data_IF_787939451417
#
_entry.id   IF_787939451417
#
_cell.length_a   1.000
_cell.length_b   1.000
_cell.length_c   1.000
_cell.angle_alpha   90.00
_cell.angle_beta   90.00
_cell.angle_gamma   90.00
#
_symmetry.space_group_name_H-M   'P 1'
#
loop_
_entity.id
_entity.type
_entity.pdbx_description
1 polymer ?
#
# COMPACT_ATOMS: atom_id res chain seq x y z
N UNK A 1 0.89 7.45 -17.72
CA UNK A 1 1.04 7.44 -16.56
C UNK A 1 0.87 5.97 -16.25
N UNK A 2 1.67 4.59 -15.22
CA UNK A 2 1.16 3.99 -14.43
C UNK A 2 1.55 4.61 -12.90
N UNK A 3 0.34 4.35 -12.14
CA UNK A 3 0.39 4.29 -10.60
C UNK A 3 0.18 3.36 -10.02
N UNK A 4 0.56 2.59 -9.14
CA UNK A 4 0.33 1.38 -8.37
C UNK A 4 1.55 1.18 -7.23
N UNK A 5 1.31 -0.20 -6.48
CA UNK A 5 2.48 -0.51 -5.45
C UNK A 5 2.53 -1.59 -5.90
N UNK A 6 2.20 -2.98 -6.73
CA UNK A 6 2.54 -4.17 -7.04
C UNK A 6 2.80 -4.23 -8.66
N UNK A 7 3.33 -5.42 -9.09
CA UNK A 7 3.56 -5.63 -10.39
C UNK A 7 4.05 -5.06 -11.48
N UNK A 8 4.27 -3.87 -10.92
CA UNK A 8 5.56 -2.87 -11.75
C UNK A 8 6.95 -2.97 -11.73
N UNK A 9 7.34 -4.04 -11.17
CA UNK A 9 8.67 -4.86 -11.47
C UNK A 9 8.92 -6.00 -12.55
N UNK A 10 7.44 -6.52 -13.42
CA UNK A 10 7.23 -6.97 -14.56
C UNK A 10 7.16 -6.48 -15.59
N UNK A 11 7.63 -5.12 -15.27
CA UNK A 11 7.27 -4.46 -16.71
C UNK A 11 9.06 -3.68 -17.09
N UNK A 12 9.94 -4.40 -17.98
CA UNK A 12 11.22 -3.83 -17.68
C UNK A 12 11.26 -2.47 -18.29
N UNK A 13 10.27 -2.64 -19.31
CA UNK A 13 10.34 -0.77 -20.24
C UNK A 13 9.70 0.04 -19.40
N UNK A 14 9.66 0.16 -18.15
CA UNK A 14 8.86 0.93 -17.43
C UNK A 14 9.87 1.76 -16.71
N UNK A 15 10.39 2.87 -17.01
CA UNK A 15 10.97 3.72 -15.43
C UNK A 15 9.88 3.86 -14.44
N UNK A 16 9.95 3.38 -13.43
CA UNK A 16 9.56 3.63 -12.29
C UNK A 16 10.17 4.47 -11.07
N UNK A 17 9.61 5.34 -11.19
CA UNK A 17 10.00 6.28 -9.61
C UNK A 17 9.32 6.36 -8.52
N UNK A 18 9.77 6.06 -7.14
CA UNK A 18 9.12 5.66 -5.92
C UNK A 18 8.15 7.28 -5.36
N UNK A 19 6.91 7.02 -4.99
CA UNK A 19 5.90 8.39 -4.71
C UNK A 19 5.98 8.38 -3.07
N UNK A 20 5.66 7.60 -2.44
CA UNK A 20 4.94 7.38 -1.15
C UNK A 20 5.16 6.17 -0.24
N UNK A 21 5.26 5.81 0.88
CA UNK A 21 5.35 4.96 1.49
C UNK A 21 4.31 5.06 2.46
N UNK A 22 2.98 3.30 2.12
CA UNK A 22 1.95 3.58 3.45
C UNK A 22 2.39 2.57 4.21
N UNK A 23 1.16 2.27 5.04
CA UNK A 23 1.00 0.84 5.91
C UNK A 23 -0.73 0.63 5.58
N UNK A 24 -0.52 -0.44 6.75
CA UNK A 24 -2.02 -1.11 6.56
C UNK A 24 -2.80 -0.84 7.97
N UNK A 25 -4.24 -0.57 8.35
CA UNK A 25 -4.86 -0.64 9.15
C UNK A 25 -5.59 -1.39 9.29
N UNK A 26 -6.18 -2.14 10.53
CA UNK A 26 -7.25 -3.44 10.63
C UNK A 26 -8.47 -2.52 11.05
N UNK A 27 -9.55 -2.72 10.39
CA UNK A 27 -10.66 -2.03 10.28
C UNK A 27 -11.89 -2.90 11.20
N UNK A 28 -12.38 -2.91 12.29
CA UNK A 28 -13.01 -3.40 13.45
C UNK A 28 -14.31 -2.45 13.26
N UNK A 29 -15.58 -3.47 13.81
CA UNK A 29 -16.80 -2.38 14.66
C UNK A 29 -16.26 -1.79 15.92
N UNK A 30 -16.81 -0.30 16.46
CA UNK A 30 -16.16 -0.29 17.54
C UNK A 30 -16.44 -0.82 18.63
N UNK A 31 -17.11 -2.09 18.70
CA UNK A 31 -17.45 -3.04 20.00
C UNK A 31 -16.73 -4.37 20.19
N UNK A 32 -15.89 -4.51 18.94
CA UNK A 32 -15.13 -5.77 18.40
C UNK A 32 -13.84 -6.03 19.54
N UNK A 33 -13.61 -6.85 19.89
CA UNK A 33 -12.97 -7.11 20.61
C UNK A 33 -10.93 -6.48 20.45
N UNK A 34 -11.20 -6.60 19.32
CA UNK A 34 -9.48 -6.04 18.75
C UNK A 34 -9.46 -4.87 18.96
N UNK A 35 -10.50 -4.49 19.17
CA UNK A 35 -10.73 -2.85 19.41
C UNK A 35 -10.14 -2.14 21.14
N UNK A 36 -10.36 -3.27 21.86
CA UNK A 36 -10.17 -2.92 23.15
C UNK A 36 -8.75 -3.65 23.72
N UNK A 37 -8.27 -3.84 22.82
CA UNK A 37 -6.30 -4.19 22.88
C UNK A 37 -5.28 -3.26 22.88
N UNK A 38 -4.42 -3.14 23.68
CA UNK A 38 -3.69 -1.98 24.03
C UNK A 38 -2.34 -2.82 22.74
N UNK A 39 -1.88 -3.66 22.83
CA UNK A 39 -1.23 -4.14 21.28
C UNK A 39 -1.77 -5.12 21.02
N UNK A 40 -1.56 -4.62 19.26
CA UNK A 40 -2.37 -6.46 18.70
C UNK A 40 -1.19 -7.48 17.80
N UNK A 41 -1.74 -8.63 17.71
CA UNK A 41 -0.27 -8.68 17.01
C UNK A 41 -0.92 -9.74 16.05
N UNK A 42 0.03 -10.66 15.06
CA UNK A 42 -0.62 -11.52 13.93
C UNK A 42 -1.58 -12.55 14.38
N UNK A 43 -1.11 -13.01 15.74
CA UNK A 43 -1.78 -14.03 16.40
C UNK A 43 -3.42 -13.69 17.01
N UNK A 44 -3.20 -12.63 17.08
CA UNK A 44 -4.33 -12.43 17.58
C UNK A 44 -5.56 -11.94 15.99
N UNK A 45 -4.66 -11.42 15.17
CA UNK A 45 -5.79 -10.79 14.08
C UNK A 45 -6.16 -12.29 13.44
N UNK A 46 -5.22 -13.38 13.61
CA UNK A 46 -5.66 -14.91 12.93
C UNK A 46 -6.64 -15.84 13.51
N UNK A 47 -7.27 -15.27 14.47
CA UNK A 47 -8.37 -15.46 15.26
C UNK A 47 -9.82 -15.28 14.27
N UNK A 48 -9.62 -14.25 13.68
CA UNK A 48 -10.74 -13.70 12.93
C UNK A 48 -10.70 -14.00 11.62
N UNK A 49 -12.25 -13.97 10.99
CA UNK A 49 -12.00 -14.14 9.55
C UNK A 49 -11.88 -12.58 9.13
N UNK A 50 -11.05 -12.67 7.88
CA UNK A 50 -10.50 -11.19 7.24
C UNK A 50 -10.68 -11.57 6.02
N UNK A 51 -11.59 -9.80 5.90
CA UNK A 51 -11.61 -9.24 4.62
C UNK A 51 -10.81 -8.14 3.87
N UNK A 52 -9.93 -8.59 2.85
CA UNK A 52 -8.89 -7.78 2.64
C UNK A 52 -8.75 -7.70 1.06
N UNK A 53 -8.10 -7.37 0.36
CA UNK A 53 -7.73 -7.00 -0.81
C UNK A 53 -7.48 -8.48 -1.65
N UNK A 54 -7.60 -8.56 -2.80
CA UNK A 54 -7.37 -9.48 -3.96
C UNK A 54 -6.07 -10.11 -3.80
N UNK A 55 -5.64 -11.12 -4.11
CA UNK A 55 -4.12 -11.63 -4.32
C UNK A 55 -3.60 -10.56 -5.58
N UNK A 56 -2.48 -10.13 -5.37
CA UNK A 56 -1.62 -9.26 -6.59
C UNK A 56 -2.12 -7.65 -6.55
N UNK A 57 -2.64 -7.39 -5.38
CA UNK A 57 -3.38 -6.16 -5.65
C UNK A 57 -3.17 -5.46 -4.27
N UNK A 58 -2.64 -3.82 -3.82
CA UNK A 58 -2.78 -3.17 -3.45
C UNK A 58 -1.67 -4.08 -2.08
N UNK A 59 -0.30 -4.51 -2.39
CA UNK A 59 0.51 -5.32 -1.30
C UNK A 59 0.12 -6.30 -0.45
N UNK A 60 -1.06 -6.80 -1.03
CA UNK A 60 -1.27 -8.65 -0.52
C UNK A 60 -0.16 -9.37 -0.16
N UNK A 61 0.23 -9.58 -1.19
CA UNK A 61 2.19 -10.24 -0.80
C UNK A 61 2.49 -9.82 0.76
N UNK A 62 2.54 -8.69 0.98
CA UNK A 62 3.43 -8.44 2.14
C UNK A 62 2.20 -9.07 3.77
N UNK A 63 1.07 -8.79 3.66
CA UNK A 63 0.30 -9.69 4.36
C UNK A 63 -0.02 -11.25 4.15
N UNK A 64 0.17 -11.59 3.22
CA UNK A 64 0.54 -13.37 3.21
C UNK A 64 1.91 -13.61 3.69
N UNK A 65 3.47 -12.54 3.35
CA UNK A 65 4.00 -12.82 4.20
C UNK A 65 4.28 -12.97 5.58
N UNK A 66 4.08 -11.89 6.32
CA UNK A 66 3.96 -11.50 7.03
C UNK A 66 3.25 -12.93 8.34
N UNK A 67 1.70 -13.38 7.84
CA UNK A 67 1.76 -14.50 8.52
C UNK A 67 2.24 -15.75 8.41
N UNK A 68 2.94 -15.57 6.89
CA UNK A 68 3.47 -17.40 7.01
C UNK A 68 4.98 -17.21 7.90
N UNK A 69 5.38 -15.85 7.74
CA UNK A 69 6.88 -16.10 8.67
C UNK A 69 6.62 -16.36 10.18
N UNK A 70 5.21 -16.41 10.64
CA UNK A 70 5.17 -16.59 11.96
C UNK A 70 3.92 -17.99 11.94
N UNK A 71 4.61 -19.12 10.86
CA UNK A 71 3.71 -20.04 10.54
C UNK A 71 2.03 -20.16 10.92
N UNK A 72 1.72 -18.92 10.44
CA UNK A 72 0.12 -19.25 10.88
C UNK A 72 -0.44 -18.69 9.31
N UNK A 73 -2.27 -19.28 9.44
CA UNK A 73 -2.69 -19.28 7.91
C UNK A 73 -4.11 -18.48 8.29
N UNK A 74 -4.14 -17.23 7.37
CA UNK A 74 -4.94 -16.29 7.90
C UNK A 74 -6.24 -17.04 6.87
N UNK A 75 -7.70 -16.79 7.84
CA UNK A 75 -8.82 -17.31 7.79
C UNK A 75 -9.39 -16.15 6.88
N UNK A 76 -9.03 -15.90 5.24
CA UNK A 76 -9.60 -14.75 4.73
C UNK A 76 -10.90 -15.39 3.72
N UNK A 77 -11.96 -14.62 4.16
CA UNK A 77 -13.24 -15.42 3.87
C UNK A 77 -13.94 -14.59 2.86
N UNK A 78 -13.34 -13.29 2.52
CA UNK A 78 -14.10 -12.33 1.52
C UNK A 78 -12.58 -11.52 0.85
N UNK A 79 -12.64 -11.39 -0.06
CA UNK A 79 -11.63 -10.44 -1.10
C UNK A 79 -12.39 -9.20 -2.16
N UNK A 80 -11.57 -8.06 -1.94
CA UNK A 80 -12.46 -7.39 -2.82
C UNK A 80 -11.27 -6.30 -3.55
N UNK A 81 -11.61 -5.65 -4.75
CA UNK A 81 -10.38 -4.42 -4.96
C UNK A 81 -10.76 -3.16 -4.93
N UNK A 82 -11.74 -3.14 -3.86
CA UNK A 82 -12.21 -1.68 -3.56
C UNK A 82 -12.21 -1.52 -1.81
N UNK A 83 -11.52 -0.73 -1.21
CA UNK A 83 -11.68 -0.49 0.44
C UNK A 83 -12.92 -0.20 0.93
N UNK A 84 -14.13 0.36 -0.07
CA UNK A 84 -14.83 0.44 0.12
C UNK A 84 -16.29 -0.21 0.68
N UNK A 85 -16.07 -1.64 -0.44
CA UNK A 85 -16.08 -2.74 -0.67
C UNK A 85 -16.02 -3.72 0.39
N UNK A 86 -14.59 -3.56 0.91
CA UNK A 86 -13.91 -4.27 2.22
C UNK A 86 -15.10 -3.73 3.55
N UNK A 87 -14.65 -2.79 3.26
CA UNK A 87 -15.49 -1.54 4.68
C UNK A 87 -17.05 -1.81 4.99
N UNK A 88 -17.93 -2.22 3.93
CA UNK A 88 -19.01 -2.17 4.09
C UNK A 88 -19.50 -3.90 4.65
N UNK A 89 -18.32 -5.09 4.03
CA UNK A 89 -18.84 -6.23 4.64
C UNK A 89 -18.02 -6.51 6.14
N UNK A 90 -17.09 -5.39 6.11
CA UNK A 90 -16.85 -5.54 7.86
C UNK A 90 -17.29 -4.82 8.52
N UNK A 91 -18.65 -3.87 8.28
CA UNK A 91 -19.69 -3.21 8.58
C UNK A 91 -21.03 -4.05 9.15
N UNK A 92 -21.11 -4.98 8.29
CA UNK A 92 -21.83 -6.30 8.13
C UNK A 92 -21.63 -7.58 9.02
N UNK A 93 -20.34 -7.04 9.64
CA UNK A 93 -19.84 -8.29 10.82
C UNK A 93 -19.48 -9.68 10.02
N UNK A 94 -18.98 -9.71 8.33
CA UNK A 94 -18.36 -10.87 8.43
C UNK A 94 -17.08 -11.36 8.65
N UNK A 95 -16.35 -10.09 8.79
CA UNK A 95 -14.98 -10.60 9.53
C UNK A 95 -14.48 -8.70 9.85
N UNK A 96 -12.88 -8.74 10.21
CA UNK A 96 -12.20 -7.59 10.43
C UNK A 96 -11.04 -7.22 9.09
N UNK A 97 -11.26 -5.86 8.56
CA UNK A 97 -10.57 -5.51 7.59
C UNK A 97 -9.12 -5.71 7.51
N UNK A 98 -8.69 -5.56 6.70
CA UNK A 98 -7.23 -4.95 6.19
C UNK A 98 -6.97 -4.57 5.17
N UNK A 99 -6.80 -3.31 5.11
CA UNK A 99 -7.07 -1.74 4.09
C UNK A 99 -5.46 -1.31 4.52
N UNK A 100 -5.27 -0.34 3.09
CA UNK A 100 -4.50 0.65 3.23
C UNK A 100 -4.98 2.08 4.40
N UNK A 101 -4.27 2.57 5.02
CA UNK A 101 -4.49 3.64 6.03
C UNK A 101 -5.21 4.55 5.59
N UNK A 102 -4.59 5.16 4.21
CA UNK A 102 -5.53 6.30 3.49
C UNK A 102 -6.50 5.84 3.06
N UNK A 103 -7.27 4.62 2.88
CA UNK A 103 -8.38 4.49 2.73
C UNK A 103 -9.90 4.27 3.67
N UNK A 104 -8.93 4.65 4.84
CA UNK A 104 -10.09 4.98 6.43
C UNK A 104 -9.80 6.26 6.37
N UNK A 105 -11.08 7.10 6.48
CA UNK A 105 -11.53 8.80 7.08
C UNK A 105 -12.17 8.76 8.23
N UNK A 106 -11.85 9.39 9.55
CA UNK A 106 -12.57 8.92 11.05
C UNK A 106 -14.13 10.09 10.37
N UNK A 107 -13.88 11.14 9.69
CA UNK A 107 -15.33 11.80 9.59
C UNK A 107 -16.32 10.80 8.86
N UNK A 108 -16.12 10.20 7.32
CA UNK A 108 -16.92 9.32 7.08
C UNK A 108 -17.15 8.10 7.51
N UNK A 109 -15.79 7.03 8.35
CA UNK A 109 -15.92 5.98 8.43
C UNK A 109 -15.50 5.88 9.75
N UNK A 110 -16.79 7.04 10.76
CA UNK A 110 -17.10 7.21 11.97
C UNK A 110 -17.23 5.98 12.88
N UNK A 111 -18.18 4.95 12.49
CA UNK A 111 -18.66 3.69 12.92
C UNK A 111 -17.55 2.80 13.13
N UNK A 112 -16.58 2.91 12.32
CA UNK A 112 -15.31 1.89 12.40
C UNK A 112 -14.51 2.65 13.38
N UNK A 113 -13.39 1.16 13.92
CA UNK A 113 -12.17 1.82 14.45
C UNK A 113 -10.92 1.03 13.32
N UNK A 114 -10.22 2.02 13.26
CA UNK A 114 -8.84 1.48 12.80
C UNK A 114 -8.04 1.87 13.66
N UNK A 115 -7.16 0.14 13.66
CA UNK A 115 -5.83 0.36 14.52
C UNK A 115 -5.05 0.08 13.47
N UNK A 116 -4.22 1.18 14.26
CA UNK A 116 -3.15 0.75 13.20
C UNK A 116 -1.93 -0.81 13.01
N UNK A 117 -1.33 -0.71 12.24
CA UNK A 117 -1.10 -2.29 11.92
C UNK A 117 0.33 -2.07 11.33
N UNK A 118 1.00 -1.15 10.81
CA UNK A 118 2.14 -0.99 10.34
C UNK A 118 3.39 -1.98 11.19
N UNK A 119 3.55 -1.93 12.37
CA UNK A 119 4.20 -2.87 13.31
C UNK A 119 3.97 -4.51 12.83
N UNK A 120 3.19 -5.07 12.21
CA UNK A 120 2.68 -6.39 12.03
C UNK A 120 3.03 -6.72 10.63
N UNK A 121 2.80 -5.64 9.50
CA UNK A 121 3.06 -5.31 8.20
C UNK A 121 4.18 -5.09 7.40
N UNK A 122 4.95 -5.44 6.73
CA UNK A 122 6.11 -4.43 5.98
C UNK A 122 5.62 -3.51 5.38
N UNK A 123 5.79 -2.00 5.42
CA UNK A 123 5.33 -0.83 4.09
C UNK A 123 5.42 -1.25 2.95
N UNK A 124 4.02 -0.55 2.27
CA UNK A 124 4.35 -0.75 0.53
C UNK A 124 4.89 0.35 -0.03
N UNK A 125 5.19 0.82 -0.94
CA UNK A 125 5.78 1.95 -1.74
C UNK A 125 4.59 1.91 -3.48
N UNK A 126 3.94 3.25 -3.04
CA UNK A 126 3.53 3.63 -4.41
C UNK A 126 4.29 4.13 -5.42
N UNK A 127 4.24 3.56 -6.74
CA UNK A 127 5.12 4.76 -7.28
C UNK A 127 4.54 4.58 -8.97
N UNK A 128 5.04 5.56 -9.28
CA UNK A 128 5.01 6.28 -10.78
C UNK A 128 5.81 5.52 -11.66
N UNK A 129 5.44 5.45 -12.98
CA UNK A 129 5.47 5.07 -14.15
C UNK A 129 5.58 5.40 -15.54
N UNK A 130 6.66 5.24 -16.50
CA UNK A 130 6.09 5.85 -17.74
C UNK A 130 7.09 4.69 -18.72
N UNK A 131 6.72 4.83 -19.45
CA UNK A 131 7.77 3.97 -20.88
C UNK A 131 9.13 4.62 -21.09
N UNK A 132 10.49 3.78 -20.96
CA UNK A 132 11.38 4.72 -21.40
C UNK A 132 11.32 5.02 -22.69
N UNK A 133 12.24 5.96 -22.64
CA UNK A 133 12.23 6.73 -23.93
C UNK A 133 11.13 7.60 -24.41
N UNK A 134 9.80 7.96 -23.56
CA UNK A 134 9.31 8.20 -23.55
C UNK A 134 9.37 10.14 -23.44
N UNK A 135 9.03 11.27 -24.20
CA UNK A 135 9.57 12.04 -24.44
C UNK A 135 8.72 13.52 -23.00
N UNK A 136 8.96 13.53 -22.60
CA UNK A 136 7.89 14.26 -21.02
C UNK A 136 7.35 15.96 -21.36
N UNK A 137 6.11 15.69 -21.47
CA UNK A 137 6.63 17.93 -21.41
C UNK A 137 6.32 18.40 -20.00
N UNK A 138 6.52 19.43 -20.38
CA UNK A 138 6.16 20.37 -19.25
C UNK A 138 5.22 20.10 -17.91
N UNK A 139 3.95 20.02 -18.26
CA UNK A 139 2.68 19.23 -17.66
C UNK A 139 2.99 18.30 -16.99
N UNK A 140 3.53 17.42 -17.60
CA UNK A 140 3.84 15.91 -17.08
C UNK A 140 4.99 15.60 -16.04
N UNK A 141 6.03 16.43 -16.14
CA UNK A 141 6.89 17.10 -14.55
C UNK A 141 6.10 17.58 -13.54
N UNK A 142 5.04 18.72 -13.76
CA UNK A 142 4.61 19.37 -12.88
C UNK A 142 3.32 18.47 -12.16
N UNK A 143 2.70 17.58 -13.09
CA UNK A 143 1.98 16.38 -12.39
C UNK A 143 2.93 15.45 -11.63
N UNK A 144 3.93 15.16 -11.80
CA UNK A 144 5.20 14.25 -11.35
C UNK A 144 5.09 14.49 -9.60
N UNK A 145 5.70 16.11 -10.17
CA UNK A 145 6.20 16.90 -8.63
C UNK A 145 5.24 17.20 -7.49
N UNK A 146 4.04 17.50 -8.09
CA UNK A 146 2.67 17.58 -7.74
C UNK A 146 2.29 16.13 -7.09
N UNK A 147 2.64 15.19 -7.27
CA UNK A 147 1.99 13.66 -6.79
C UNK A 147 3.08 13.22 -6.09
N UNK A 148 4.51 13.71 -6.39
CA UNK A 148 5.83 13.22 -4.81
C UNK A 148 6.47 14.33 -5.28
N UNK A 149 6.75 15.30 -4.68
CA UNK A 149 7.32 16.59 -4.06
C UNK A 149 8.79 16.47 -4.16
N UNK A 150 9.62 14.94 -3.90
CA UNK A 150 10.82 15.03 -4.63
C UNK A 150 11.25 14.32 -5.67
N UNK A 151 9.98 13.61 -6.50
CA UNK A 151 10.40 13.83 -8.09
C UNK A 151 10.16 15.05 -8.90
N UNK A 152 11.17 16.16 -8.82
CA UNK A 152 11.36 17.08 -9.15
C UNK A 152 11.83 17.40 -10.67
N UNK A 153 11.95 18.11 -11.34
CA UNK A 153 12.21 17.60 -12.95
C UNK A 153 13.78 17.05 -12.87
N UNK A 154 14.83 17.85 -12.57
CA UNK A 154 16.10 17.32 -12.07
C UNK A 154 16.40 15.54 -11.75
N UNK A 155 15.68 14.92 -10.89
CA UNK A 155 15.24 13.86 -10.44
C UNK A 155 15.18 13.14 -11.46
N UNK A 156 13.66 13.07 -12.05
CA UNK A 156 13.20 12.59 -13.13
C UNK A 156 14.03 12.55 -14.62
N UNK A 157 14.99 13.66 -14.55
CA UNK A 157 15.87 13.33 -15.93
C UNK A 157 17.12 12.91 -15.70
N UNK A 158 17.42 12.72 -14.11
CA UNK A 158 18.87 11.86 -13.67
C UNK A 158 18.34 10.46 -13.52
N UNK A 159 16.96 10.32 -13.41
CA UNK A 159 16.50 9.05 -13.07
C UNK A 159 16.04 8.38 -14.54
N UNK A 160 16.01 9.09 -15.71
CA UNK A 160 15.70 8.71 -17.13
C UNK A 160 17.17 8.46 -17.81
N UNK A 161 18.47 8.81 -17.04
CA UNK A 161 19.61 8.94 -17.76
C UNK A 161 20.20 7.42 -17.30
N UNK A 162 19.55 7.02 -15.95
CA UNK A 162 20.09 5.91 -15.66
C UNK A 162 20.14 4.79 -16.62
N UNK A 163 20.83 3.80 -16.60
CA UNK A 163 21.72 2.51 -17.94
C UNK A 163 20.40 1.24 -17.35
N UNK A 164 19.98 0.81 -15.92
CA UNK A 164 19.40 -0.28 -15.56
C UNK A 164 18.17 -0.24 -14.29
N UNK A 165 17.39 -1.17 -14.36
CA UNK A 165 16.59 -0.97 -12.78
C UNK A 165 17.24 -0.86 -11.71
N UNK A 166 18.68 -1.78 -11.75
CA UNK A 166 19.44 -1.54 -10.32
C UNK A 166 20.20 -0.37 -9.93
N UNK A 167 20.53 0.47 -10.78
CA UNK A 167 20.99 1.53 -10.70
C UNK A 167 19.91 2.80 -10.43
N UNK A 168 18.50 2.50 -10.82
CA UNK A 168 17.04 3.28 -9.96
C UNK A 168 17.28 2.94 -8.95
N UNK A 169 17.28 1.49 -8.43
CA UNK A 169 16.81 1.26 -7.01
C UNK A 169 17.56 1.93 -6.32
N UNK A 170 19.60 1.93 -7.22
CA UNK A 170 20.27 2.30 -5.55
C UNK A 170 20.04 4.09 -5.55
N UNK A 171 19.71 5.00 -6.73
CA UNK A 171 19.60 6.18 -7.10
C UNK A 171 18.71 6.35 -5.67
N UNK A 172 17.37 5.71 -5.58
CA UNK A 172 15.90 6.31 -5.12
C UNK A 172 16.43 5.58 -3.23
N UNK A 173 17.09 4.37 -3.64
CA UNK A 173 17.25 4.01 -1.93
C UNK A 173 18.51 5.24 -0.93
N UNK A 174 18.60 6.15 -1.31
CA UNK A 174 19.00 7.13 -0.88
C UNK A 174 18.00 8.27 -0.49
N UNK A 175 17.05 7.87 -1.12
CA UNK A 175 15.58 9.17 -0.80
C UNK A 175 14.93 8.82 0.16
N UNK A 176 14.58 10.00 0.87
CA UNK A 176 13.57 9.48 1.87
C UNK A 176 12.12 10.05 1.33
N UNK A 177 11.46 8.84 1.41
CA UNK A 177 10.08 8.77 1.04
C UNK A 177 9.40 9.44 2.03
N UNK A 178 8.13 10.23 1.68
CA UNK A 178 6.94 10.64 2.90
C UNK A 178 5.88 9.10 2.87
N UNK A 179 5.87 9.24 4.41
CA UNK A 179 4.67 8.70 4.78
C UNK A 179 3.16 9.02 4.64
N UNK A 180 2.27 7.93 4.05
CA UNK A 180 0.93 8.19 4.36
C UNK A 180 -0.12 6.93 4.90
#
# INVERSE_FOLDING_TARGET
FAIATEALELFSDLLMMPCYRWNRCILVPKDHPLAQLDSLTLEDVALYSIVTYVFGFTGRSRLDDAFRDKGLKPKVVFTATDADVIKTYVRLGLGIGIVAHMAYNPETDSDLVAIEAGHLFESSVTSIGFRKGTYLRGYMYDFIEAFAPHLTRNVVDEAMALPNKEAQEKYFAGIKLPVC
#
